data_IF_105887815172
#
_entry.id   IF_105887815172
#
_cell.length_a   1.000
_cell.length_b   1.000
_cell.length_c   1.000
_cell.angle_alpha   90.00
_cell.angle_beta   90.00
_cell.angle_gamma   90.00
#
_symmetry.space_group_name_H-M   'P 1'
#
loop_
_entity.id
_entity.type
_entity.pdbx_description
1 polymer ?
#
# COMPACT_ATOMS: atom_id res chain seq x y z
N UNK A 1 -9.77 25.42 7.67
CA UNK A 1 -8.67 25.35 7.41
C UNK A 1 -7.70 24.37 7.87
N UNK A 2 -8.15 24.56 9.15
CA UNK A 2 -7.12 23.08 9.37
C UNK A 2 -6.89 21.77 9.45
N UNK A 3 -8.37 21.56 8.93
CA UNK A 3 -8.78 19.98 8.23
C UNK A 3 -7.89 19.52 6.83
N UNK A 4 -7.75 20.01 6.21
CA UNK A 4 -7.08 19.61 5.15
C UNK A 4 -5.81 19.24 4.84
N UNK A 5 -5.19 20.45 5.61
CA UNK A 5 -3.54 20.21 5.88
C UNK A 5 -3.65 18.99 6.91
N UNK A 6 -3.83 18.69 7.94
CA UNK A 6 -4.30 17.48 8.74
C UNK A 6 -4.49 15.94 7.74
N UNK A 7 -5.09 16.09 6.67
CA UNK A 7 -5.77 15.41 6.04
C UNK A 7 -4.76 14.81 5.38
N UNK A 8 -3.78 15.91 4.52
CA UNK A 8 -3.05 15.47 3.48
C UNK A 8 -1.82 14.80 4.05
N UNK A 9 -1.34 15.60 5.64
CA UNK A 9 -0.07 14.95 6.18
C UNK A 9 -0.56 13.52 6.75
N UNK A 10 -1.55 13.25 7.18
CA UNK A 10 -2.18 11.71 7.43
C UNK A 10 -2.20 10.73 6.33
N UNK A 11 -2.40 11.41 5.12
CA UNK A 11 -2.72 10.44 4.03
C UNK A 11 -1.02 10.17 3.54
N UNK A 12 -0.31 11.13 2.93
CA UNK A 12 1.15 11.27 3.09
C UNK A 12 1.84 9.71 4.14
N UNK A 13 1.55 10.21 5.41
CA UNK A 13 1.91 9.41 6.16
C UNK A 13 1.67 8.02 6.49
N UNK A 14 0.23 7.77 5.99
CA UNK A 14 -0.45 6.47 5.77
C UNK A 14 -0.12 5.73 4.77
N UNK A 15 0.64 6.45 3.59
CA UNK A 15 1.08 5.69 2.42
C UNK A 15 2.50 5.24 2.92
N UNK A 16 3.35 6.38 3.53
CA UNK A 16 4.56 5.97 4.37
C UNK A 16 4.62 4.70 5.49
N UNK A 17 3.58 4.77 5.91
CA UNK A 17 3.73 3.42 7.02
C UNK A 17 3.75 2.22 6.78
N UNK A 18 2.91 2.10 5.64
CA UNK A 18 2.65 0.77 5.36
C UNK A 18 4.43 -0.34 4.53
N UNK A 19 5.09 0.06 4.16
CA UNK A 19 6.28 -0.53 3.72
C UNK A 19 6.61 -0.61 5.15
N UNK A 20 6.90 -0.07 6.26
CA UNK A 20 7.20 -0.61 7.40
C UNK A 20 6.41 -1.73 8.39
N UNK A 21 5.13 -1.78 8.15
CA UNK A 21 4.32 -2.63 8.16
C UNK A 21 4.47 -4.27 8.10
N UNK A 22 5.56 -4.63 7.66
CA UNK A 22 5.56 -5.88 7.28
C UNK A 22 6.76 -6.56 7.89
N UNK A 23 7.17 -5.99 8.88
CA UNK A 23 8.20 -6.64 9.83
C UNK A 23 7.64 -8.14 10.66
N UNK A 24 6.81 -9.27 10.49
CA UNK A 24 6.69 -10.34 10.86
C UNK A 24 7.13 -11.22 11.42
N UNK A 25 6.94 -11.76 12.79
CA UNK A 25 7.87 -12.98 13.23
C UNK A 25 7.35 -14.04 12.94
N UNK A 26 7.31 -14.69 12.07
CA UNK A 26 6.36 -15.81 11.86
C UNK A 26 6.74 -17.12 13.23
N UNK A 27 5.67 -17.60 13.48
CA UNK A 27 5.42 -19.08 15.05
C UNK A 27 4.85 -20.09 14.38
N UNK A 28 5.34 -21.35 14.74
CA UNK A 28 4.83 -22.44 13.90
C UNK A 28 4.69 -23.18 15.41
N UNK A 29 3.18 -23.56 15.53
CA UNK A 29 2.71 -24.51 16.21
C UNK A 29 1.65 -26.32 15.75
N UNK A 30 1.81 -25.84 14.51
CA UNK A 30 1.00 -27.23 14.02
C UNK A 30 2.31 -28.24 12.93
N UNK A 31 2.20 -29.45 13.38
CA UNK A 31 2.43 -30.88 13.22
C UNK A 31 1.81 -31.05 11.80
N UNK A 32 1.90 -30.93 10.56
CA UNK A 32 1.40 -31.51 9.08
C UNK A 32 2.32 -30.78 7.57
N UNK A 33 2.16 -31.35 7.15
CA UNK A 33 2.76 -30.77 5.70
C UNK A 33 2.54 -29.61 4.97
N UNK A 34 0.94 -29.15 4.98
CA UNK A 34 -0.02 -27.65 4.95
C UNK A 34 0.89 -26.95 5.58
N UNK A 35 1.23 -26.62 6.93
CA UNK A 35 2.04 -25.56 7.78
C UNK A 35 3.03 -25.17 7.11
N UNK A 36 3.69 -26.37 6.36
CA UNK A 36 5.13 -26.15 6.32
C UNK A 36 5.20 -25.60 4.91
N UNK A 37 4.36 -26.04 4.01
CA UNK A 37 4.09 -25.04 2.72
C UNK A 37 3.93 -23.69 3.38
N UNK A 38 2.45 -23.36 3.86
CA UNK A 38 2.00 -22.03 3.79
C UNK A 38 3.14 -21.10 4.62
N UNK A 39 4.24 -21.59 5.46
CA UNK A 39 4.92 -20.80 6.09
C UNK A 39 6.14 -20.15 5.05
N UNK A 40 6.45 -21.56 4.13
CA UNK A 40 7.48 -21.09 2.66
C UNK A 40 6.69 -19.72 2.08
N UNK A 41 5.57 -19.64 1.96
CA UNK A 41 4.89 -18.79 1.11
C UNK A 41 4.85 -17.40 1.99
N UNK A 42 4.88 -17.37 3.17
CA UNK A 42 4.66 -16.29 3.94
C UNK A 42 6.46 -15.71 4.31
N UNK A 43 6.96 -16.63 4.41
CA UNK A 43 8.84 -16.40 4.74
C UNK A 43 8.89 -15.40 3.42
N UNK A 44 8.73 -15.76 2.42
CA UNK A 44 9.39 -15.49 0.92
C UNK A 44 8.37 -14.14 0.41
N UNK A 45 7.29 -14.20 1.02
CA UNK A 45 6.11 -12.71 0.97
C UNK A 45 6.76 -11.20 2.04
N UNK A 46 7.25 -11.68 3.24
CA UNK A 46 8.36 -11.11 4.25
C UNK A 46 9.51 -10.86 3.56
N UNK A 47 10.04 -11.82 3.02
CA UNK A 47 11.14 -11.61 2.48
C UNK A 47 11.47 -10.89 1.21
N UNK A 48 10.42 -10.63 0.89
CA UNK A 48 10.50 -9.76 -0.85
C UNK A 48 9.54 -8.44 -0.30
N UNK A 49 8.72 -8.00 0.70
CA UNK A 49 8.71 -6.81 1.48
C UNK A 49 9.54 -6.22 2.09
N UNK A 50 10.97 -6.82 3.03
CA UNK A 50 11.71 -6.50 3.29
C UNK A 50 13.23 -5.92 2.39
N UNK A 51 12.88 -6.39 0.66
CA UNK A 51 13.47 -5.89 -0.26
C UNK A 51 12.90 -4.15 -0.62
N UNK A 52 11.74 -3.93 0.01
CA UNK A 52 10.99 -2.79 -0.97
C UNK A 52 11.06 -1.67 -0.09
N UNK A 53 11.48 -2.36 1.90
CA UNK A 53 11.92 -1.35 2.73
C UNK A 53 13.47 -0.29 2.79
N UNK A 54 14.13 -1.88 2.04
CA UNK A 54 15.36 -1.20 1.49
C UNK A 54 15.29 -0.28 0.81
N UNK A 55 15.27 1.34 0.85
CA UNK A 55 14.94 2.71 0.17
C UNK A 55 15.46 1.82 -1.42
N UNK A 56 14.46 2.05 -2.36
CA UNK A 56 14.74 1.98 -3.69
C UNK A 56 15.35 3.31 -3.66
N UNK A 57 16.25 3.93 -3.75
CA UNK A 57 17.11 5.03 -3.82
C UNK A 57 16.17 6.06 -4.17
N UNK A 58 14.95 6.56 -3.72
CA UNK A 58 14.73 7.98 -3.78
C UNK A 58 15.30 8.83 -3.49
N UNK A 59 16.63 9.50 -4.16
CA UNK A 59 17.41 10.61 -3.98
C UNK A 59 16.61 11.83 -3.75
N UNK A 60 15.63 12.49 -2.74
CA UNK A 60 15.04 13.44 -1.95
C UNK A 60 15.38 14.44 -2.86
N UNK A 61 15.29 14.42 -4.03
CA UNK A 61 15.23 15.82 -4.57
C UNK A 61 14.28 15.65 -5.92
N UNK A 62 13.13 14.60 -5.94
CA UNK A 62 12.35 14.71 -7.20
C UNK A 62 10.76 14.95 -6.47
N UNK A 63 9.75 15.25 -7.46
CA UNK A 63 9.06 16.00 -7.22
C UNK A 63 7.91 14.44 -6.35
N UNK A 64 7.02 15.33 -6.10
CA UNK A 64 5.51 14.61 -5.30
C UNK A 64 5.36 13.23 -6.39
N UNK A 65 5.00 13.79 -7.89
CA UNK A 65 4.37 13.29 -8.70
C UNK A 65 5.72 11.83 -8.91
N UNK A 66 6.81 12.23 -9.64
CA UNK A 66 8.04 10.99 -9.51
C UNK A 66 8.03 10.21 -7.83
N UNK A 67 7.60 10.59 -6.81
CA UNK A 67 7.87 9.77 -5.51
C UNK A 67 6.22 8.64 -5.72
N UNK A 68 5.02 9.15 -6.07
CA UNK A 68 4.20 8.41 -5.62
C UNK A 68 4.00 7.49 -7.46
N UNK A 69 4.69 8.04 -8.47
CA UNK A 69 4.96 6.77 -9.79
C UNK A 69 5.90 6.19 -9.12
N UNK A 70 6.93 6.37 -8.69
CA UNK A 70 7.83 5.03 -7.89
C UNK A 70 7.09 4.20 -6.66
N UNK A 71 6.52 4.98 -5.91
CA UNK A 71 5.47 3.74 -4.97
C UNK A 71 5.24 3.11 -5.46
N UNK A 72 4.45 3.47 -6.71
CA UNK A 72 2.72 2.64 -7.55
C UNK A 72 4.04 1.25 -8.47
N UNK A 73 5.46 1.92 -8.90
CA UNK A 73 5.86 1.07 -9.84
C UNK A 73 6.56 -0.19 -8.67
N UNK A 74 6.76 0.06 -7.09
CA UNK A 74 7.29 -1.03 -6.25
C UNK A 74 6.23 -1.72 -6.15
N UNK A 75 5.12 -0.83 -5.80
CA UNK A 75 4.00 -2.16 -5.38
C UNK A 75 3.59 -3.07 -6.63
N UNK A 76 4.19 -2.81 -8.16
CA UNK A 76 3.95 -3.69 -8.72
C UNK A 76 4.89 -4.41 -9.07
N UNK A 77 6.02 -4.09 -8.99
CA UNK A 77 7.14 -4.94 -8.79
C UNK A 77 7.12 -6.13 -7.42
N UNK A 78 6.28 -5.72 -6.29
CA UNK A 78 6.37 -6.72 -5.40
C UNK A 78 5.08 -7.65 -5.53
N UNK A 79 4.08 -7.05 -6.05
CA UNK A 79 2.93 -7.87 -6.68
C UNK A 79 3.39 -8.78 -7.62
N UNK A 80 4.08 -8.54 -8.31
CA UNK A 80 4.93 -9.60 -9.87
C UNK A 80 5.55 -10.44 -9.26
N UNK A 81 6.24 -10.32 -8.72
CA UNK A 81 7.42 -11.32 -7.81
C UNK A 81 6.77 -12.03 -6.66
N UNK A 82 5.35 -11.60 -6.03
CA UNK A 82 5.15 -11.99 -5.19
C UNK A 82 3.87 -13.18 -6.02
N UNK A 83 3.79 -13.10 -7.07
CA UNK A 83 3.03 -13.90 -7.96
C UNK A 83 3.38 -14.92 -8.35
N UNK A 84 4.69 -15.19 -8.82
CA UNK A 84 5.64 -16.20 -8.87
C UNK A 84 5.61 -16.80 -7.93
N UNK A 85 5.07 -16.85 -6.64
CA UNK A 85 5.14 -18.12 -5.15
C UNK A 85 4.34 -19.30 -5.59
N UNK A 86 4.98 -20.40 -5.51
CA UNK A 86 4.19 -21.92 -5.81
C UNK A 86 3.42 -21.93 -4.75
N UNK A 87 1.83 -21.66 -5.42
CA UNK A 87 0.87 -22.27 -4.40
C UNK A 87 0.02 -23.53 -4.80
N UNK A 88 0.77 -24.27 -5.43
CA UNK A 88 0.21 -25.79 -5.61
C UNK A 88 -0.02 -26.53 -4.32
N UNK A 89 1.15 -26.20 -3.91
CA UNK A 89 1.38 -27.07 -2.52
C UNK A 89 0.74 -26.88 -0.75
N UNK A 90 -0.26 -25.56 -1.14
CA UNK A 90 -0.83 -24.94 0.16
C UNK A 90 -1.87 -25.37 -0.22
N UNK A 91 -2.98 -25.35 0.91
CA UNK A 91 -4.19 -25.37 0.94
C UNK A 91 -4.67 -24.15 -0.43
N UNK A 92 -6.38 -24.99 -0.71
CA UNK A 92 -7.11 -23.62 -1.11
C UNK A 92 -7.42 -22.63 -1.26
N UNK A 93 -8.10 -22.83 0.44
CA UNK A 93 -8.56 -21.41 0.50
C UNK A 93 -7.49 -20.49 1.13
N UNK A 94 -6.32 -21.30 1.61
CA UNK A 94 -5.13 -20.20 1.52
C UNK A 94 -4.80 -19.66 0.59
N UNK A 95 -4.49 -20.50 -0.79
CA UNK A 95 -3.79 -19.72 -2.07
C UNK A 95 -4.88 -18.76 -2.58
N UNK A 96 -6.64 -18.92 -2.55
CA UNK A 96 -6.92 -18.10 -2.83
C UNK A 96 -6.79 -16.39 -1.70
N UNK A 97 -7.15 -16.65 -0.71
CA UNK A 97 -6.88 -16.03 0.38
C UNK A 97 -6.07 -14.83 0.03
N UNK A 98 -4.99 -15.71 -0.38
CA UNK A 98 -3.22 -15.13 -0.53
C UNK A 98 -3.63 -14.07 -2.31
N UNK A 99 -4.36 -14.94 -2.73
CA UNK A 99 -4.17 -14.35 -4.63
C UNK A 99 -5.20 -12.97 -4.14
N UNK A 100 -6.06 -12.98 -3.74
CA UNK A 100 -7.27 -11.86 -2.92
C UNK A 100 -6.43 -10.83 -2.63
N UNK A 101 -5.39 -10.90 -1.31
CA UNK A 101 -3.98 -10.06 -0.91
C UNK A 101 -3.52 -9.33 -1.67
N UNK A 102 -2.97 -10.25 -2.79
CA UNK A 102 -2.37 -9.68 -3.95
C UNK A 102 -2.84 -8.67 -4.99
N UNK A 103 -4.10 -9.22 -5.01
CA UNK A 103 -4.90 -8.59 -5.95
C UNK A 103 -5.33 -6.97 -5.59
N UNK A 104 -5.77 -7.09 -3.88
CA UNK A 104 -5.85 -6.05 -3.36
C UNK A 104 -4.44 -4.73 -3.21
N UNK A 105 -3.67 -5.14 -3.27
CA UNK A 105 -1.79 -4.60 -4.00
C UNK A 105 -1.76 -3.99 -4.62
N UNK A 106 -1.83 -4.71 -5.90
CA UNK A 106 -2.44 -4.48 -7.29
C UNK A 106 -3.02 -3.51 -7.52
N UNK A 107 -4.55 -3.53 -7.01
CA UNK A 107 -5.48 -2.30 -7.10
C UNK A 107 -5.28 -0.89 -6.44
N UNK A 108 -4.48 -1.48 -5.15
CA UNK A 108 -3.76 0.06 -4.74
C UNK A 108 -2.71 0.59 -5.16
N UNK A 109 -1.79 0.13 -5.66
CA UNK A 109 -0.96 0.28 -6.75
C UNK A 109 -1.58 1.16 -8.19
N UNK A 110 -2.18 0.54 -8.82
CA UNK A 110 -2.97 1.36 -9.83
C UNK A 110 -4.14 3.07 -9.43
N UNK A 111 -4.70 2.88 -7.80
CA UNK A 111 -4.82 3.99 -7.32
C UNK A 111 -3.61 5.14 -7.10
N UNK A 112 -2.62 4.36 -6.63
CA UNK A 112 -1.62 5.59 -6.48
C UNK A 112 -0.66 5.70 -7.61
N UNK A 113 -0.83 4.96 -8.42
CA UNK A 113 -0.28 5.32 -9.98
C UNK A 113 -1.42 6.43 -10.80
N UNK A 114 -2.73 6.14 -10.74
CA UNK A 114 -3.61 7.20 -10.74
C UNK A 114 -3.71 8.71 -10.06
N UNK A 115 -2.75 9.24 -9.63
CA UNK A 115 -2.40 10.23 -8.49
C UNK A 115 -2.86 11.66 -9.18
N UNK A 116 -3.38 12.56 -8.57
CA UNK A 116 -3.86 13.50 -9.82
C UNK A 116 -2.19 14.71 -9.34
N UNK A 117 -2.10 15.52 -10.73
CA UNK A 117 -0.90 15.62 -10.77
C UNK A 117 -0.85 17.34 -9.56
N UNK A 118 0.66 16.71 -9.02
CA UNK A 118 0.83 17.47 -7.66
C UNK A 118 1.35 18.77 -7.85
N UNK A 119 2.03 19.25 -9.27
CA UNK A 119 2.48 20.00 -9.61
C UNK A 119 4.56 20.20 -8.38
N UNK A 120 5.17 21.31 -8.63
CA UNK A 120 6.11 21.93 -7.85
C UNK A 120 6.41 21.83 -6.68
N UNK A 121 6.68 21.02 -5.66
CA UNK A 121 6.95 20.95 -4.50
C UNK A 121 7.74 22.00 -3.78
N UNK A 122 7.09 23.14 -3.66
CA UNK A 122 7.58 24.28 -2.62
C UNK A 122 6.45 24.21 -1.25
N UNK A 123 6.80 24.30 -0.47
CA UNK A 123 6.23 24.94 0.36
C UNK A 123 5.05 25.83 0.43
N UNK A 124 5.00 26.56 -1.27
CA UNK A 124 4.08 27.14 -1.39
C UNK A 124 3.00 26.87 -2.34
N UNK A 125 2.85 25.62 -2.45
CA UNK A 125 2.23 24.71 -3.15
C UNK A 125 1.02 24.72 -2.01
N UNK A 126 0.98 24.50 -0.93
CA UNK A 126 0.04 24.57 0.17
C UNK A 126 -0.20 25.82 0.33
N UNK A 127 0.26 27.10 0.81
CA UNK A 127 -0.05 28.32 0.60
C UNK A 127 -0.72 28.95 -1.04
N UNK A 128 0.41 28.17 -1.98
CA UNK A 128 -0.97 29.06 -3.11
C UNK A 128 -2.08 28.29 -4.12
N UNK A 129 -2.60 27.14 -3.03
CA UNK A 129 -3.62 26.57 -3.71
C UNK A 129 -4.57 26.99 -2.45
N UNK A 130 -4.44 27.31 -1.40
CA UNK A 130 -5.38 28.30 -0.60
C UNK A 130 -5.32 29.09 -1.22
N UNK A 131 -3.90 30.62 -1.38
CA UNK A 131 -4.39 31.51 -2.35
C UNK A 131 -5.25 31.66 -3.35
N UNK A 132 -5.16 30.62 -3.95
CA UNK A 132 -5.33 30.59 -5.52
C UNK A 132 -7.04 30.09 -5.27
N UNK A 133 -7.09 29.33 -3.90
CA UNK A 133 -8.64 29.13 -4.06
C UNK A 133 -9.66 30.45 -3.31
N UNK A 134 -8.72 30.97 -2.56
CA UNK A 134 -9.43 32.95 -2.35
C UNK A 134 -9.73 33.73 -3.50
N UNK A 135 -8.89 33.65 -5.01
CA UNK A 135 -8.68 34.41 -5.32
C UNK A 135 -9.05 33.75 -6.63
N UNK A 136 -9.44 32.86 -7.02
CA UNK A 136 -10.18 32.14 -8.12
C UNK A 136 -11.58 32.24 -8.24
N UNK A 137 -12.23 33.05 -8.82
CA UNK A 137 -13.45 33.30 -8.92
C UNK A 137 -14.01 32.80 -10.22
N UNK A 138 -13.21 30.99 -10.56
CA UNK A 138 -13.84 30.58 -11.77
C UNK A 138 -14.12 29.22 -11.66
N UNK A 139 -13.54 28.90 -10.22
CA UNK A 139 -14.56 27.60 -9.66
C UNK A 139 -13.41 26.39 -10.08
N UNK A 140 -11.99 26.31 -10.96
CA UNK A 140 -11.54 25.58 -11.32
C UNK A 140 -10.74 25.22 -9.92
N UNK A 141 -10.10 25.79 -8.97
CA UNK A 141 -9.79 25.40 -7.85
C UNK A 141 -10.48 24.58 -6.61
N UNK A 142 -11.77 24.82 -6.88
CA UNK A 142 -12.65 23.52 -6.04
C UNK A 142 -12.42 22.11 -6.64
N UNK A 143 -12.74 22.11 -8.43
CA UNK A 143 -12.65 20.72 -8.57
C UNK A 143 -11.07 20.02 -8.85
N UNK A 144 -10.03 20.69 -8.70
CA UNK A 144 -8.68 19.96 -8.37
C UNK A 144 -9.13 19.39 -6.79
N UNK A 145 -9.30 20.18 -5.87
CA UNK A 145 -9.67 20.12 -4.19
C UNK A 145 -10.56 18.45 -4.27
N UNK A 146 -11.96 18.69 -5.03
CA UNK A 146 -12.61 17.76 -4.73
C UNK A 146 -11.53 16.06 -5.61
N UNK A 147 -10.86 16.50 -6.74
CA UNK A 147 -10.47 15.24 -7.53
C UNK A 147 -9.31 14.66 -6.43
N UNK A 148 -8.77 15.42 -5.64
CA UNK A 148 -7.29 15.40 -4.86
C UNK A 148 -7.69 14.75 -3.42
N UNK A 149 -9.36 14.69 -3.06
CA UNK A 149 -9.80 14.48 -1.84
C UNK A 149 -10.47 13.21 -1.89
N UNK A 150 -10.88 13.02 -3.36
CA UNK A 150 -11.34 11.50 -3.89
C UNK A 150 -10.31 10.61 -4.10
N UNK A 151 -9.12 11.35 -4.74
CA UNK A 151 -8.00 10.02 -4.56
C UNK A 151 -7.71 9.39 -3.60
N UNK A 152 -7.25 10.22 -2.40
CA UNK A 152 -7.19 9.95 -1.30
C UNK A 152 -8.18 9.10 -0.38
N UNK A 153 -8.89 9.33 -0.40
CA UNK A 153 -10.21 8.32 -0.19
C UNK A 153 -9.96 7.49 -0.66
N UNK A 154 -9.67 6.96 -1.84
CA UNK A 154 -9.81 5.68 -2.46
C UNK A 154 -8.12 5.32 -1.95
N UNK A 155 -7.18 5.97 -2.01
CA UNK A 155 -5.63 5.26 -1.18
C UNK A 155 -6.09 4.83 0.44
N UNK A 156 -7.24 5.48 1.13
CA UNK A 156 -7.72 5.20 2.63
C UNK A 156 -8.23 3.73 2.54
N UNK A 157 -9.57 3.42 1.28
CA UNK A 157 -10.12 2.49 0.99
C UNK A 157 -9.14 1.45 0.91
N UNK A 158 -8.27 1.70 -0.64
CA UNK A 158 -7.37 0.37 -0.43
C UNK A 158 -6.78 -0.03 0.23
N UNK A 159 -6.08 1.01 1.44
CA UNK A 159 -5.26 0.69 2.40
C UNK A 159 -6.17 -0.40 3.51
N UNK A 160 -7.50 -0.08 3.36
CA UNK A 160 -8.29 -0.62 4.76
C UNK A 160 -8.49 -2.22 3.81
N UNK A 161 -8.89 -2.35 2.49
CA UNK A 161 -8.85 -3.77 1.68
C UNK A 161 -7.90 -4.54 1.82
N UNK A 162 -6.42 -4.39 2.21
CA UNK A 162 -5.17 -4.75 2.24
C UNK A 162 -5.38 -5.18 3.54
N UNK A 163 -5.42 -4.70 4.38
CA UNK A 163 -5.20 -4.94 5.75
C UNK A 163 -6.22 -5.75 6.16
N UNK A 164 -7.68 -5.68 5.51
CA UNK A 164 -8.96 -7.18 5.69
C UNK A 164 -8.22 -8.13 4.78
N UNK A 165 -7.79 -7.89 3.65
CA UNK A 165 -7.81 -9.01 3.10
C UNK A 165 -6.08 -10.18 3.98
N UNK A 166 -5.24 -8.94 4.36
CA UNK A 166 -4.18 -10.18 5.31
C UNK A 166 -4.55 -10.43 6.75
N UNK A 167 -5.56 -10.06 7.46
CA UNK A 167 -6.07 -11.02 8.13
C UNK A 167 -7.22 -12.18 7.69
N UNK A 168 -7.72 -11.77 6.67
CA UNK A 168 -7.97 -13.48 6.08
C UNK A 168 -6.77 -14.01 5.64
N UNK A 169 -5.89 -13.97 5.21
CA UNK A 169 -5.02 -14.68 4.84
C UNK A 169 -4.14 -15.43 6.57
N UNK A 170 -4.04 -14.53 7.10
CA UNK A 170 -3.42 -14.96 8.48
C UNK A 170 -4.61 -15.92 9.61
N UNK A 171 -5.97 -15.50 9.19
CA UNK A 171 -7.33 -16.26 9.42
C UNK A 171 -7.24 -17.52 9.10
N UNK A 172 -6.57 -17.73 7.92
CA UNK A 172 -6.51 -19.05 6.64
C UNK A 172 -5.22 -19.98 7.15
N UNK A 173 -4.32 -18.87 7.77
CA UNK A 173 -3.18 -19.87 8.09
C UNK A 173 -3.14 -20.24 9.17
N UNK A 174 -3.72 -20.09 9.91
CA UNK A 174 -4.06 -19.83 11.70
C UNK A 174 -4.95 -21.51 11.49
N UNK A 175 -5.87 -21.57 10.48
CA UNK A 175 -6.48 -23.01 10.53
C UNK A 175 -5.96 -24.36 10.22
N UNK A 176 -4.64 -24.21 10.02
CA UNK A 176 -3.26 -25.00 9.15
C UNK A 176 -2.28 -24.96 10.53
N UNK A 177 -2.66 -24.46 11.85
CA UNK A 177 -1.80 -23.97 13.22
C UNK A 177 -0.40 -23.33 12.98
N UNK A 178 -0.79 -22.17 11.52
CA UNK A 178 0.78 -21.00 11.39
C UNK A 178 0.08 -19.81 12.06
N UNK A 179 0.68 -19.26 12.80
CA UNK A 179 1.07 -18.04 13.44
C UNK A 179 1.72 -17.11 12.67
N UNK A 180 1.78 -15.86 12.66
CA UNK A 180 1.66 -14.78 11.97
C UNK A 180 2.14 -14.03 13.44
N UNK A 181 3.00 -13.75 13.67
CA UNK A 181 2.96 -12.91 15.27
C UNK A 181 3.66 -11.57 14.86
N UNK A 182 2.71 -10.66 15.16
CA UNK A 182 3.65 -9.04 15.09
C UNK A 182 4.79 -8.58 15.65
#
# INVERSE_FOLDING_TARGET
MNDLRSSIRNILKNVFLWIAFLTLSLSVLGCGGSSASIKAVLQRDHALAQKIQSPYNYSGSGSLDEYMDGSAQTIFWYVNEARKFDTNSVPADFAVAYREHLAAWENHGQIVANHPVFGTFTSNFFEGFVRGLMGDLTGGAFEKEALFNNWAAQVDRSNQKISSTWRDVENCALKYGVSISE
#
